data_IF_848653868453
#
_entry.id   IF_848653868453
#
_cell.length_a   1.000
_cell.length_b   1.000
_cell.length_c   1.000
_cell.angle_alpha   90.00
_cell.angle_beta   90.00
_cell.angle_gamma   90.00
#
_symmetry.space_group_name_H-M   'P 1'
#
loop_
_entity.id
_entity.type
_entity.pdbx_description
1 polymer ?
#
# COMPACT_ATOMS: atom_id res chain seq x y z
N UNK A 1 -15.80 -7.15 -1.57
CA UNK A 1 -14.55 -6.02 -0.66
C UNK A 1 -13.96 -4.77 -0.48
N UNK A 2 -14.09 -4.18 0.53
CA UNK A 2 -13.60 -2.55 0.42
C UNK A 2 -12.83 -2.20 -0.40
N UNK A 3 -12.03 -2.99 -1.42
CA UNK A 3 -11.38 -2.17 -2.40
C UNK A 3 -11.29 -2.77 -3.70
N UNK A 4 -12.87 -3.28 -3.94
CA UNK A 4 -13.27 -4.02 -5.15
C UNK A 4 -13.76 -2.64 -5.97
N UNK A 5 -14.02 -2.48 -7.20
CA UNK A 5 -14.50 -1.50 -8.04
C UNK A 5 -15.58 -2.40 -8.87
N UNK A 6 -16.35 -2.16 -9.70
CA UNK A 6 -17.43 -2.91 -10.85
C UNK A 6 -17.08 -1.34 -11.61
N UNK A 7 -16.86 -2.08 -13.10
CA UNK A 7 -17.13 -1.31 -13.84
C UNK A 7 -18.40 -0.93 -14.84
N UNK A 8 -18.96 -0.07 -14.64
CA UNK A 8 -20.18 0.82 -14.96
C UNK A 8 -20.68 0.75 -16.91
N UNK A 9 -19.03 0.72 -17.25
CA UNK A 9 -19.08 0.87 -19.16
C UNK A 9 -17.62 0.23 -19.23
N UNK A 10 -17.70 -0.51 -20.45
CA UNK A 10 -16.61 -0.32 -21.07
C UNK A 10 -15.69 0.64 -21.07
N UNK A 11 -14.29 0.26 -20.55
CA UNK A 11 -13.30 1.54 -20.30
C UNK A 11 -11.86 0.58 -20.29
N UNK A 12 -10.74 1.82 -19.88
CA UNK A 12 -8.90 1.39 -20.06
C UNK A 12 -8.67 1.99 -18.75
N UNK A 13 -7.87 1.35 -18.29
CA UNK A 13 -7.48 1.86 -17.08
C UNK A 13 -5.86 2.01 -17.54
N UNK A 14 -5.29 2.98 -17.77
CA UNK A 14 -4.02 3.96 -18.33
C UNK A 14 -2.70 3.22 -17.00
N UNK A 15 -1.55 3.14 -17.55
CA UNK A 15 -0.54 2.18 -16.73
C UNK A 15 0.22 3.96 -16.59
N UNK A 16 0.78 3.95 -15.26
CA UNK A 16 1.93 4.82 -15.48
C UNK A 16 3.46 4.54 -15.89
N UNK A 17 3.05 3.26 -15.83
CA UNK A 17 4.43 2.20 -16.56
C UNK A 17 4.00 1.23 -17.25
N UNK A 18 4.32 1.01 -18.88
CA UNK A 18 4.09 0.19 -19.48
C UNK A 18 4.22 -1.27 -19.01
N UNK A 19 3.57 -2.15 -19.20
CA UNK A 19 3.49 -3.46 -18.94
C UNK A 19 3.75 -4.50 -20.18
N UNK A 20 4.38 -5.60 -20.21
CA UNK A 20 4.27 -6.67 -20.93
C UNK A 20 3.08 -7.78 -21.10
N UNK A 21 2.43 -7.45 -22.85
CA UNK A 21 1.35 -8.44 -22.49
C UNK A 21 1.77 -10.01 -22.89
N UNK A 22 0.88 -10.55 -22.71
CA UNK A 22 0.79 -12.12 -23.53
C UNK A 22 2.11 -12.59 -24.36
N UNK A 23 1.45 -11.13 -25.32
CA UNK A 23 2.18 -11.51 -26.59
C UNK A 23 4.23 -10.62 -26.74
N UNK A 24 3.77 -10.45 -25.18
CA UNK A 24 5.48 -9.61 -25.34
C UNK A 24 5.15 -8.23 -25.63
N UNK A 25 4.61 -7.98 -26.12
CA UNK A 25 4.54 -6.40 -26.19
C UNK A 25 4.41 -5.65 -25.48
N UNK A 26 4.58 -4.13 -25.46
CA UNK A 26 4.50 -3.54 -24.07
C UNK A 26 2.67 -2.62 -24.22
N UNK A 27 1.83 -2.61 -23.56
CA UNK A 27 1.13 -2.12 -23.18
C UNK A 27 1.01 -0.68 -22.36
N UNK A 28 0.18 0.23 -22.77
CA UNK A 28 0.00 1.48 -21.48
C UNK A 28 -1.32 1.40 -21.03
N UNK A 29 -1.72 0.68 -21.58
CA UNK A 29 -3.12 0.32 -21.14
C UNK A 29 -3.54 -1.10 -20.47
N UNK A 30 -4.74 -1.08 -20.27
CA UNK A 30 -5.68 -2.40 -19.64
C UNK A 30 -7.16 -1.69 -19.97
N UNK A 31 -7.58 -2.89 -20.98
CA UNK A 31 -9.11 -2.71 -21.31
C UNK A 31 -9.73 -3.47 -20.07
N UNK A 32 -11.22 -2.85 -19.79
CA UNK A 32 -11.73 -3.55 -19.20
C UNK A 32 -13.44 -3.36 -19.51
N UNK A 33 -14.26 -4.19 -19.06
CA UNK A 33 -15.43 -4.51 -19.58
C UNK A 33 -16.46 -4.32 -18.44
N UNK A 34 -17.15 -3.78 -18.87
CA UNK A 34 -18.70 -3.56 -18.22
C UNK A 34 -19.10 -4.71 -17.30
N UNK A 35 -19.12 -4.39 -15.84
CA UNK A 35 -19.69 -5.39 -14.84
C UNK A 35 -18.20 -6.38 -14.72
N UNK A 36 -17.35 -6.02 -14.73
CA UNK A 36 -16.01 -6.35 -14.56
C UNK A 36 -15.38 -5.76 -13.13
N UNK A 37 -14.96 -6.71 -12.44
CA UNK A 37 -14.44 -6.35 -10.54
C UNK A 37 -13.14 -5.75 -10.98
N UNK A 38 -12.76 -4.85 -10.41
CA UNK A 38 -11.32 -4.69 -9.87
C UNK A 38 -10.71 -4.80 -8.71
N UNK A 39 -9.88 -5.46 -8.64
CA UNK A 39 -9.44 -5.89 -7.70
C UNK A 39 -7.83 -4.87 -7.25
N UNK A 40 -8.00 -3.78 -6.13
CA UNK A 40 -6.38 -3.34 -6.05
C UNK A 40 -5.82 -4.02 -4.89
N UNK A 41 -5.03 -4.24 -5.24
CA UNK A 41 -3.60 -5.02 -4.46
C UNK A 41 -2.62 -4.54 -3.27
N UNK A 42 -3.37 -3.82 -2.17
CA UNK A 42 -2.82 -2.86 -1.75
C UNK A 42 -1.75 -3.55 -0.81
N UNK A 43 -1.54 -4.84 -0.61
CA UNK A 43 -0.45 -5.40 0.00
C UNK A 43 0.76 -5.42 -1.12
N UNK A 44 0.62 -5.89 -2.25
CA UNK A 44 1.65 -5.59 -3.26
C UNK A 44 1.73 -4.59 -3.72
N UNK A 45 1.25 -3.24 -3.84
CA UNK A 45 1.60 -2.09 -3.80
C UNK A 45 2.98 -1.83 -3.04
N UNK A 46 2.23 -1.79 -1.88
CA UNK A 46 3.05 -1.48 -0.23
C UNK A 46 4.47 -2.12 -0.34
N UNK A 47 5.10 -3.17 -1.34
CA UNK A 47 6.51 -3.93 -1.35
C UNK A 47 6.83 -3.81 -2.71
N UNK A 48 6.17 -2.72 -3.36
CA UNK A 48 6.40 -2.79 -4.74
C UNK A 48 7.81 -1.84 -4.76
N UNK A 49 8.90 -2.75 -4.92
CA UNK A 49 10.27 -2.64 -5.25
C UNK A 49 10.77 -1.02 -6.12
N UNK A 50 9.99 -0.94 -7.43
CA UNK A 50 10.07 0.16 -8.03
C UNK A 50 9.49 1.92 -7.58
N UNK A 51 8.74 1.68 -6.67
CA UNK A 51 7.49 2.65 -5.82
C UNK A 51 8.80 2.68 -4.40
N UNK A 52 9.12 1.80 -3.93
CA UNK A 52 9.22 2.29 -2.44
C UNK A 52 11.31 1.78 -2.49
N UNK A 53 11.91 1.43 -3.39
CA UNK A 53 13.41 1.14 -3.49
C UNK A 53 13.64 -0.57 -2.95
N UNK A 54 14.95 -0.80 -3.10
CA UNK A 54 15.46 -2.21 -2.62
C UNK A 54 14.90 -2.68 -1.48
N UNK A 55 14.42 -1.89 -0.77
CA UNK A 55 14.31 -2.37 0.94
C UNK A 55 12.91 -1.93 1.12
N UNK A 56 11.79 -2.28 0.26
CA UNK A 56 10.43 -2.40 0.04
C UNK A 56 10.07 -3.31 1.30
N UNK A 57 10.96 -4.47 1.42
CA UNK A 57 10.12 -5.46 2.08
C UNK A 57 10.63 -5.47 3.94
N UNK A 58 11.38 -3.72 4.15
CA UNK A 58 11.91 -3.91 5.53
C UNK A 58 10.96 -2.81 5.90
N UNK A 59 11.44 -3.22 7.34
CA UNK A 59 10.65 -2.41 8.61
C UNK A 59 11.44 -0.78 8.38
N UNK A 60 11.45 0.13 7.48
CA UNK A 60 12.39 1.95 7.69
C UNK A 60 11.79 2.81 7.66
N UNK A 61 11.43 3.40 8.73
CA UNK A 61 10.81 4.57 9.25
C UNK A 61 11.39 5.59 8.98
N UNK A 62 12.79 5.47 8.70
CA UNK A 62 13.73 6.61 7.91
C UNK A 62 13.39 7.25 6.75
N UNK A 63 12.75 6.33 5.62
CA UNK A 63 12.55 6.73 4.85
C UNK A 63 11.48 8.02 4.23
N UNK A 64 10.82 8.01 5.52
CA UNK A 64 9.68 9.26 5.53
C UNK A 64 10.52 10.56 5.73
N UNK A 65 11.49 10.85 6.32
CA UNK A 65 12.12 11.66 7.01
C UNK A 65 13.47 12.27 6.14
N UNK A 66 14.39 11.23 5.64
CA UNK A 66 15.53 11.16 4.96
C UNK A 66 15.99 11.76 3.65
N UNK A 67 14.40 12.41 3.27
CA UNK A 67 14.15 12.73 2.13
C UNK A 67 14.11 11.79 0.71
N UNK A 68 14.62 10.33 0.79
CA UNK A 68 14.71 9.83 -0.08
C UNK A 68 14.02 8.81 -0.92
N UNK A 69 12.18 9.42 -0.62
CA UNK A 69 10.98 8.65 -1.02
C UNK A 69 11.60 9.84 -2.75
N UNK A 70 11.16 8.86 -3.32
CA UNK A 70 10.85 9.32 -5.12
C UNK A 70 9.78 10.17 -5.03
N UNK A 71 10.24 11.33 -5.72
CA UNK A 71 9.14 12.42 -6.46
C UNK A 71 8.27 11.19 -7.18
N UNK A 72 7.14 11.32 -7.22
CA UNK A 72 5.79 10.81 -7.80
C UNK A 72 4.31 11.20 -7.71
N UNK A 73 3.68 10.49 -8.14
CA UNK A 73 1.74 10.61 -8.15
C UNK A 73 1.93 10.10 -6.45
N UNK A 74 1.25 10.95 -5.56
CA UNK A 74 1.28 10.39 -4.31
C UNK A 74 -0.59 9.19 -3.82
N UNK A 75 -0.47 8.36 -3.62
CA UNK A 75 -0.98 7.34 -3.41
C UNK A 75 -1.62 7.10 -2.26
N UNK A 76 -2.74 7.72 -1.84
CA UNK A 76 -3.34 7.81 -0.74
C UNK A 76 -3.32 8.97 -0.05
N UNK A 77 -4.02 9.35 1.19
CA UNK A 77 -4.45 10.57 1.96
C UNK A 77 -2.85 11.03 2.85
N UNK A 78 -1.73 10.02 2.78
CA UNK A 78 -0.68 10.14 3.60
C UNK A 78 0.26 9.28 3.64
N UNK A 79 1.31 9.95 3.72
CA UNK A 79 2.80 9.36 3.26
C UNK A 79 3.09 8.50 1.71
N UNK A 80 2.33 8.42 1.00
CA UNK A 80 2.05 7.67 -0.34
C UNK A 80 1.68 6.30 -0.15
N UNK A 81 0.76 6.03 1.13
CA UNK A 81 0.39 4.65 1.25
C UNK A 81 -1.45 4.56 1.07
N UNK A 82 -1.02 3.27 0.68
CA UNK A 82 -2.76 2.76 0.20
C UNK A 82 -3.29 2.48 1.41
N UNK A 83 -3.04 1.94 2.85
CA UNK A 83 -3.61 1.73 4.07
C UNK A 83 -4.16 1.82 3.96
N UNK A 84 -5.19 3.29 3.90
CA UNK A 84 -6.10 4.16 3.81
C UNK A 84 -7.37 4.59 2.67
N UNK A 85 -6.31 3.76 1.53
CA UNK A 85 -7.78 3.71 0.02
C UNK A 85 -7.08 5.18 -0.72
N UNK A 86 -7.11 5.53 -1.61
CA UNK A 86 -7.43 7.02 -1.98
C UNK A 86 -8.76 7.52 -2.88
N UNK A 87 -9.01 8.46 -3.50
CA UNK A 87 -9.79 9.27 -4.18
C UNK A 87 -11.32 9.29 -3.45
N UNK A 88 -12.33 9.64 -4.12
CA UNK A 88 -13.74 9.70 -3.25
C UNK A 88 -13.98 8.34 -2.13
N UNK A 89 -13.38 7.87 -2.15
CA UNK A 89 -13.90 6.02 -1.32
C UNK A 89 -12.77 6.20 -0.33
N UNK A 90 -12.00 7.40 -0.07
CA UNK A 90 -10.76 7.35 1.05
C UNK A 90 -11.24 6.95 2.65
N UNK A 91 -10.82 6.06 3.35
CA UNK A 91 -11.02 6.44 4.60
C UNK A 91 -11.37 7.44 5.46
N UNK A 92 -12.35 7.45 5.75
CA UNK A 92 -13.16 9.10 6.20
C UNK A 92 -12.21 9.42 7.34
N UNK A 93 -11.86 8.36 8.34
CA UNK A 93 -11.49 8.68 9.63
C UNK A 93 -9.96 8.46 9.38
N UNK A 94 -9.33 8.42 8.88
CA UNK A 94 -7.96 8.38 8.32
C UNK A 94 -6.71 9.53 9.35
N UNK A 95 -7.04 10.43 9.35
CA UNK A 95 -6.42 11.93 10.21
C UNK A 95 -6.89 11.21 11.81
N UNK A 96 -8.00 10.57 12.16
CA UNK A 96 -8.35 10.38 13.33
C UNK A 96 -7.66 9.23 13.55
N UNK A 97 -7.21 8.24 13.06
CA UNK A 97 -6.47 7.04 13.53
C UNK A 97 -4.93 7.20 13.22
N UNK A 98 -4.61 8.15 12.34
CA UNK A 98 -3.35 8.88 12.34
C UNK A 98 -3.01 9.37 13.86
N UNK A 99 -4.03 10.60 14.35
CA UNK A 99 -3.44 11.48 15.15
C UNK A 99 -3.59 9.88 16.93
N UNK A 100 -4.96 9.17 16.73
CA UNK A 100 -4.81 8.28 17.65
C UNK A 100 -3.27 7.54 17.72
N UNK A 101 -2.95 6.56 16.73
CA UNK A 101 -1.68 5.55 16.73
C UNK A 101 -0.50 7.03 17.32
N UNK A 102 -0.51 8.30 17.14
CA UNK A 102 0.74 8.99 17.54
C UNK A 102 0.31 9.02 19.18
N UNK A 103 -1.21 9.85 19.37
CA UNK A 103 -1.18 9.81 21.17
C UNK A 103 -0.87 8.65 21.83
N UNK A 104 -1.63 7.64 21.42
CA UNK A 104 -1.15 6.18 21.94
C UNK A 104 0.50 5.45 22.26
N UNK A 105 1.23 6.18 20.90
CA UNK A 105 2.45 5.63 21.09
C UNK A 105 3.23 6.69 21.86
N UNK A 106 2.77 7.56 21.84
CA UNK A 106 3.76 8.69 22.96
C UNK A 106 3.47 8.57 24.23
N UNK A 107 2.69 7.77 24.58
CA UNK A 107 1.94 7.12 25.75
C UNK A 107 2.82 6.07 26.17
N UNK A 108 2.61 4.91 25.18
CA UNK A 108 3.37 3.77 25.32
C UNK A 108 4.86 3.87 25.83
N UNK A 109 5.38 4.44 24.99
CA UNK A 109 6.92 4.77 24.59
C UNK A 109 7.44 5.40 26.33
N UNK A 110 7.12 6.54 26.75
CA UNK A 110 7.48 6.76 27.77
C UNK A 110 6.96 6.14 29.15
N UNK A 111 6.18 5.04 28.92
CA UNK A 111 5.58 4.49 30.35
C UNK A 111 6.39 2.88 30.57
N UNK A 112 6.55 2.29 29.05
CA UNK A 112 7.12 0.98 29.30
C UNK A 112 7.82 0.73 28.02
N UNK A 113 8.97 -0.22 28.67
CA UNK A 113 9.83 -0.72 27.74
C UNK A 113 9.55 -2.41 26.63
N UNK A 114 9.53 -2.50 25.83
CA UNK A 114 9.10 -3.42 25.23
C UNK A 114 10.27 -4.18 24.72
N UNK A 115 9.77 -5.77 24.65
CA UNK A 115 10.70 -6.54 24.33
C UNK A 115 9.94 -7.93 23.70
N UNK A 116 10.89 -8.45 22.35
CA UNK A 116 9.83 -9.58 21.74
C UNK A 116 10.31 -10.79 22.77
N UNK A 117 8.84 -11.80 22.88
CA UNK A 117 9.11 -12.79 23.82
C UNK A 117 10.46 -13.98 23.34
N UNK A 118 10.49 -14.59 24.42
CA UNK A 118 12.11 -15.10 24.27
C UNK A 118 11.91 -16.76 22.85
N UNK A 119 10.50 -16.75 23.00
CA UNK A 119 9.92 -18.04 22.06
C UNK A 119 9.31 -17.83 20.81
N UNK A 120 9.36 -18.95 19.93
CA UNK A 120 8.74 -18.67 18.24
C UNK A 120 7.47 -18.43 18.38
N UNK A 121 6.70 -17.68 19.68
CA UNK A 121 5.12 -18.02 19.84
C UNK A 121 4.48 -17.02 18.75
N UNK A 122 5.34 -15.78 18.23
CA UNK A 122 4.92 -14.55 17.20
C UNK A 122 4.59 -15.52 15.62
N UNK A 123 3.80 -15.85 14.99
CA UNK A 123 4.00 -16.03 13.33
C UNK A 123 3.27 -14.82 13.13
N UNK A 124 4.29 -14.40 11.97
CA UNK A 124 4.00 -13.92 10.69
C UNK A 124 3.47 -13.89 9.84
N UNK A 125 2.32 -13.38 10.32
CA UNK A 125 0.44 -13.80 9.41
C UNK A 125 0.60 -13.58 7.99
N UNK A 126 1.82 -12.89 7.86
CA UNK A 126 2.04 -12.30 5.98
C UNK A 126 3.72 -12.75 5.34
N UNK A 127 4.14 -14.00 6.07
CA UNK A 127 5.50 -14.25 5.45
C UNK A 127 4.86 -15.32 4.68
N UNK A 128 3.70 -15.74 4.56
CA UNK A 128 3.80 -16.79 3.51
C UNK A 128 2.28 -17.01 2.41
N UNK A 129 2.80 -15.10 2.07
CA UNK A 129 1.68 -15.32 0.35
C UNK A 129 2.81 -14.36 -0.05
N UNK A 130 3.59 -15.25 -1.48
CA UNK A 130 3.72 -15.30 -2.26
C UNK A 130 5.77 -14.83 -2.31
N UNK A 131 6.83 -16.36 -2.25
CA UNK A 131 7.68 -16.50 -2.47
C UNK A 131 7.66 -17.41 -3.58
#
# INVERSE_FOLDING_TARGET
AIHERITVQDTVIPLADGIKNSKGEVTSYIPVQKGQVVLVAIASYQRLQSRWGEDAHQFRPSRWVDGTMKPGQAVGPYANLLSFLGGPRVCLGWRFAILEMQVFFSELIGEFSFALPEDDSLRTLYANTLI
#
